data_IF_029759249160
#
_entry.id   IF_029759249160
#
_cell.length_a   1.000
_cell.length_b   1.000
_cell.length_c   1.000
_cell.angle_alpha   90.00
_cell.angle_beta   90.00
_cell.angle_gamma   90.00
#
_symmetry.space_group_name_H-M   'P 1'
#
loop_
_entity.id
_entity.type
_entity.pdbx_description
1 polymer ?
#
# COMPACT_ATOMS: atom_id res chain seq x y z
N UNK A 1 63.60 14.62 -13.06
CA UNK A 1 63.44 13.34 -12.53
C UNK A 1 62.21 13.23 -11.98
N UNK A 2 61.08 12.40 -12.08
CA UNK A 2 60.12 12.19 -11.33
C UNK A 2 59.69 10.73 -12.06
N UNK A 3 59.91 9.94 -10.57
CA UNK A 3 59.93 8.32 -11.04
C UNK A 3 58.28 8.22 -10.79
N UNK A 4 57.73 7.11 -11.61
CA UNK A 4 56.40 6.94 -12.15
C UNK A 4 56.45 5.86 -11.48
N UNK A 5 55.88 5.29 -10.24
CA UNK A 5 55.22 3.95 -9.81
C UNK A 5 54.03 3.50 -10.65
N UNK A 6 53.81 2.22 -11.06
CA UNK A 6 53.04 1.51 -11.72
C UNK A 6 52.32 1.10 -11.32
N UNK A 7 51.06 1.44 -10.86
CA UNK A 7 49.93 0.60 -10.07
C UNK A 7 49.55 -0.73 -10.96
N UNK A 8 49.32 -1.34 -9.84
CA UNK A 8 49.42 -2.72 -10.06
C UNK A 8 47.69 -3.39 -10.53
N UNK A 9 46.84 -3.69 -10.95
CA UNK A 9 45.36 -3.54 -11.15
C UNK A 9 45.50 -5.32 -10.74
N UNK A 10 44.64 -5.45 -9.80
CA UNK A 10 44.32 -6.74 -8.81
C UNK A 10 43.00 -7.09 -10.13
N UNK A 11 43.32 -8.61 -10.68
CA UNK A 11 42.57 -9.30 -11.38
C UNK A 11 41.50 -9.91 -10.52
N UNK A 12 40.17 -10.64 -10.85
CA UNK A 12 39.51 -11.06 -10.01
C UNK A 12 39.45 -12.87 -9.62
N UNK A 13 40.36 -12.69 -10.70
CA UNK A 13 40.83 -14.25 -10.54
C UNK A 13 41.85 -14.46 -9.11
N UNK A 14 42.80 -13.52 -8.55
CA UNK A 14 43.53 -13.60 -7.76
C UNK A 14 43.13 -13.40 -6.17
N UNK A 15 41.56 -13.09 -6.26
CA UNK A 15 40.57 -12.82 -4.39
C UNK A 15 40.55 -14.29 -4.65
N UNK A 16 40.13 -15.27 -5.47
CA UNK A 16 39.42 -16.70 -4.77
C UNK A 16 40.81 -17.60 -4.44
N UNK A 17 41.88 -17.30 -4.98
CA UNK A 17 43.33 -17.75 -4.61
C UNK A 17 44.19 -17.67 -2.52
N UNK A 18 43.00 -16.97 -1.96
CA UNK A 18 43.54 -16.69 -0.51
C UNK A 18 42.79 -17.12 0.77
N UNK A 19 42.05 -17.93 0.18
CA UNK A 19 40.82 -18.44 0.80
C UNK A 19 40.94 -19.43 1.55
N UNK A 20 41.92 -20.58 0.81
CA UNK A 20 42.23 -21.40 0.81
C UNK A 20 43.45 -21.80 1.71
N UNK A 21 44.14 -21.40 2.45
CA UNK A 21 45.25 -22.02 3.51
C UNK A 21 45.33 -21.00 4.82
N UNK A 22 44.36 -21.90 5.73
CA UNK A 22 44.27 -21.46 6.96
C UNK A 22 43.35 -22.75 7.59
N UNK A 23 43.88 -24.24 7.38
CA UNK A 23 43.38 -25.39 8.44
C UNK A 23 44.49 -26.36 8.30
N UNK A 24 44.97 -25.98 9.78
CA UNK A 24 45.64 -27.48 10.32
C UNK A 24 46.29 -26.41 11.77
N UNK A 25 45.95 -27.73 12.44
CA UNK A 25 46.16 -27.46 14.20
C UNK A 25 45.95 -26.52 15.10
N UNK A 26 44.90 -27.17 15.77
CA UNK A 26 44.79 -27.40 17.35
C UNK A 26 43.88 -28.12 17.66
N UNK A 27 44.13 -29.08 18.98
CA UNK A 27 42.90 -29.49 19.50
C UNK A 27 42.30 -29.41 20.50
N UNK A 28 41.24 -29.47 20.89
CA UNK A 28 40.92 -29.07 22.08
C UNK A 28 39.80 -27.77 22.62
N UNK A 29 38.35 -28.41 22.66
CA UNK A 29 37.44 -28.13 23.21
C UNK A 29 35.95 -27.67 22.39
N UNK A 30 34.84 -28.13 23.22
CA UNK A 30 33.52 -28.36 22.26
C UNK A 30 33.03 -27.14 22.54
N UNK A 31 33.58 -25.79 21.46
CA UNK A 31 32.92 -24.38 21.50
C UNK A 31 32.60 -24.31 19.91
N UNK A 32 31.52 -25.22 19.55
CA UNK A 32 30.72 -24.97 18.60
C UNK A 32 29.44 -25.61 18.59
N UNK A 33 29.05 -24.58 19.88
CA UNK A 33 27.30 -23.90 19.85
C UNK A 33 27.68 -23.08 18.59
N UNK A 34 27.33 -22.85 17.62
CA UNK A 34 27.58 -22.72 16.46
C UNK A 34 26.02 -21.97 16.48
N UNK A 35 25.38 -20.58 16.41
CA UNK A 35 24.09 -20.73 15.88
C UNK A 35 23.98 -21.12 14.57
N UNK A 36 23.12 -22.05 14.73
CA UNK A 36 22.00 -22.38 13.62
C UNK A 36 21.01 -21.15 14.49
N UNK A 37 21.34 -19.90 13.56
CA UNK A 37 20.05 -19.17 13.37
C UNK A 37 19.35 -19.60 12.37
N UNK A 38 18.07 -20.10 13.06
CA UNK A 38 16.91 -20.70 11.92
C UNK A 38 17.13 -19.34 10.81
N UNK A 39 16.89 -19.47 9.89
CA UNK A 39 16.60 -18.23 8.73
C UNK A 39 15.04 -18.44 9.72
N UNK A 40 15.14 -16.50 10.35
CA UNK A 40 14.02 -16.27 10.38
C UNK A 40 13.51 -15.94 9.14
N UNK A 41 12.27 -16.57 8.52
CA UNK A 41 11.42 -16.50 7.32
C UNK A 41 10.77 -17.67 6.40
N UNK A 42 10.62 -18.66 7.82
CA UNK A 42 8.77 -19.26 7.68
C UNK A 42 8.19 -18.50 8.07
N UNK A 43 7.43 -17.14 7.30
CA UNK A 43 6.50 -16.77 7.63
C UNK A 43 5.44 -17.58 8.10
N UNK A 44 5.43 -17.70 9.83
CA UNK A 44 4.52 -18.35 10.19
C UNK A 44 3.53 -16.94 10.52
N UNK A 45 2.07 -17.28 10.06
CA UNK A 45 1.07 -16.30 9.76
C UNK A 45 1.43 -15.94 11.28
N UNK A 46 1.94 -14.44 11.04
CA UNK A 46 1.71 -13.61 12.91
C UNK A 46 0.52 -14.08 13.47
N UNK A 47 0.27 -14.71 14.50
CA UNK A 47 -0.99 -14.79 14.76
C UNK A 47 -1.14 -13.11 15.35
N UNK A 48 -2.16 -12.45 14.79
CA UNK A 48 -2.60 -11.21 14.65
C UNK A 48 -3.33 -11.09 16.08
N UNK A 49 -3.83 -12.10 16.56
CA UNK A 49 -4.51 -11.91 17.84
C UNK A 49 -3.32 -11.71 19.22
N UNK A 50 -2.20 -12.03 18.78
CA UNK A 50 -1.08 -11.94 20.21
C UNK A 50 -1.02 -10.70 19.90
N UNK A 51 -1.44 -9.50 19.30
CA UNK A 51 -1.05 -8.06 19.20
C UNK A 51 -2.04 -7.46 19.48
N UNK A 52 -3.26 -7.54 19.78
CA UNK A 52 -4.74 -7.65 20.16
C UNK A 52 -4.54 -5.76 20.86
N UNK A 53 -3.87 -6.63 22.09
CA UNK A 53 -3.80 -5.34 23.38
C UNK A 53 -2.81 -3.87 22.83
N UNK A 54 -2.65 -4.36 21.31
CA UNK A 54 -1.83 -2.89 21.03
C UNK A 54 -2.42 -1.65 20.34
N UNK A 55 -4.13 -2.61 19.94
CA UNK A 55 -4.55 -1.68 18.89
C UNK A 55 -5.73 -1.08 19.22
N UNK A 56 -5.57 0.31 18.90
CA UNK A 56 -6.50 1.58 19.31
C UNK A 56 -8.09 1.15 19.33
N UNK A 57 -8.70 1.50 20.20
CA UNK A 57 -9.97 1.63 20.39
C UNK A 57 -10.74 2.18 18.96
N UNK A 58 -11.91 1.91 18.47
CA UNK A 58 -12.26 2.46 17.70
C UNK A 58 -13.28 3.79 18.08
N UNK A 59 -13.69 5.08 17.67
CA UNK A 59 -14.70 5.57 18.18
C UNK A 59 -14.60 6.47 16.95
N UNK A 60 -16.64 6.91 16.91
CA UNK A 60 -17.14 7.60 16.07
C UNK A 60 -16.98 9.38 16.55
N UNK A 61 -16.53 9.86 15.21
CA UNK A 61 -17.03 11.58 15.79
C UNK A 61 -18.36 11.84 15.79
N UNK A 62 -18.83 12.76 17.24
CA UNK A 62 -19.83 13.12 17.22
C UNK A 62 -20.25 14.16 16.10
N UNK A 63 -20.76 13.65 15.21
CA UNK A 63 -21.30 14.94 13.66
C UNK A 63 -22.59 15.14 13.99
N UNK A 64 -22.76 16.64 13.69
CA UNK A 64 -24.57 16.70 13.76
C UNK A 64 -24.94 16.64 12.17
N UNK A 65 -24.33 16.12 11.47
CA UNK A 65 -24.54 15.39 10.41
C UNK A 65 -25.40 14.26 10.31
N UNK A 66 -26.53 13.84 9.94
CA UNK A 66 -26.97 12.53 10.24
C UNK A 66 -26.56 11.94 9.07
N UNK A 67 -26.17 10.65 8.93
CA UNK A 67 -26.53 9.73 7.44
C UNK A 67 -28.11 9.32 6.94
N UNK A 68 -28.10 9.62 5.82
CA UNK A 68 -29.25 9.05 5.27
C UNK A 68 -29.88 7.38 4.79
N UNK A 69 -28.31 6.91 4.76
CA UNK A 69 -28.52 5.56 4.95
C UNK A 69 -26.95 5.13 6.37
N UNK A 70 -27.70 4.66 7.34
CA UNK A 70 -26.86 3.79 8.43
C UNK A 70 -25.61 2.67 7.69
N UNK A 71 -24.35 3.03 7.74
CA UNK A 71 -23.44 2.01 7.21
C UNK A 71 -23.72 1.16 8.74
N UNK A 72 -23.37 -0.45 8.28
CA UNK A 72 -22.76 -1.49 8.95
C UNK A 72 -21.41 -1.73 8.47
N UNK A 73 -20.57 -1.99 9.92
CA UNK A 73 -18.76 -2.52 9.19
C UNK A 73 -18.65 -3.41 9.02
N UNK A 74 -18.20 -3.02 7.62
CA UNK A 74 -17.04 -2.29 7.42
C UNK A 74 -17.79 -0.93 5.90
N UNK A 75 -19.00 -1.73 5.71
CA UNK A 75 -19.74 -0.46 5.11
C UNK A 75 -19.92 1.07 5.80
N UNK A 76 -19.37 1.97 5.16
CA UNK A 76 -19.57 3.27 5.67
C UNK A 76 -20.71 3.60 5.87
N UNK A 77 -21.56 4.47 6.16
CA UNK A 77 -22.81 5.85 6.32
C UNK A 77 -22.75 6.03 4.99
N UNK A 78 -24.15 6.35 4.48
CA UNK A 78 -24.11 6.94 3.07
C UNK A 78 -24.95 8.22 3.06
N UNK A 79 -24.81 8.93 2.13
CA UNK A 79 -25.55 10.48 1.97
C UNK A 79 -26.16 10.33 0.55
N UNK A 80 -27.03 10.82 0.34
CA UNK A 80 -27.65 11.03 -0.93
C UNK A 80 -27.19 12.34 -1.79
N UNK A 81 -26.74 13.03 -0.85
CA UNK A 81 -26.54 14.21 -1.39
C UNK A 81 -25.08 14.93 -0.26
N UNK A 82 -24.51 15.69 -1.11
CA UNK A 82 -22.77 16.25 -0.37
C UNK A 82 -23.62 17.48 0.36
N UNK A 83 -22.93 17.29 1.79
CA UNK A 83 -23.78 17.75 2.67
C UNK A 83 -23.78 19.76 2.48
N UNK A 84 -25.11 20.50 2.66
CA UNK A 84 -24.78 22.06 2.37
C UNK A 84 -24.16 22.58 3.46
N UNK A 85 -24.15 22.03 4.56
CA UNK A 85 -23.35 22.77 5.45
C UNK A 85 -22.32 21.66 6.39
N UNK A 86 -20.88 22.06 6.06
CA UNK A 86 -19.64 21.60 6.54
C UNK A 86 -19.48 21.57 7.90
N UNK A 87 -18.72 20.52 8.52
CA UNK A 87 -18.51 20.83 10.32
C UNK A 87 -17.43 20.41 10.06
N UNK A 88 -16.17 21.21 10.75
CA UNK A 88 -15.04 21.10 11.51
C UNK A 88 -15.33 20.09 12.16
N UNK A 89 -14.58 18.79 11.76
CA UNK A 89 -14.03 17.74 12.76
C UNK A 89 -13.14 17.85 13.78
N UNK A 90 -12.04 19.02 13.66
CA UNK A 90 -11.14 19.44 14.86
C UNK A 90 -11.20 20.94 14.72
N UNK A 91 -11.33 20.85 15.91
CA UNK A 91 -11.46 22.82 16.09
C UNK A 91 -10.70 23.39 16.79
N UNK A 92 -8.98 22.42 16.73
CA UNK A 92 -7.87 22.90 17.18
C UNK A 92 -7.18 22.60 16.52
N UNK A 93 -6.18 23.79 15.54
CA UNK A 93 -5.04 23.33 14.67
C UNK A 93 -4.01 22.41 15.00
N UNK A 94 -3.94 21.29 14.46
CA UNK A 94 -2.79 20.61 15.15
C UNK A 94 -1.19 21.17 15.35
N UNK A 95 -0.71 22.22 14.44
CA UNK A 95 0.52 22.44 14.71
C UNK A 95 0.52 24.23 14.90
N UNK A 96 1.05 24.10 16.16
CA UNK A 96 1.16 25.12 16.80
C UNK A 96 2.94 25.82 16.86
N UNK A 97 3.92 24.92 16.32
CA UNK A 97 5.22 25.38 17.16
C UNK A 97 5.63 26.16 15.57
N UNK A 98 5.26 26.27 14.09
CA UNK A 98 5.32 26.90 13.27
C UNK A 98 6.90 26.15 12.73
N UNK A 99 7.28 24.92 13.52
CA UNK A 99 8.39 24.29 12.97
C UNK A 99 7.72 23.54 11.59
N UNK A 100 8.57 23.27 10.10
CA UNK A 100 8.56 22.73 8.95
C UNK A 100 8.36 20.98 9.65
N UNK A 101 7.64 20.50 8.64
CA UNK A 101 7.38 19.05 8.64
C UNK A 101 7.75 18.51 7.58
N UNK A 102 8.79 17.74 7.27
CA UNK A 102 9.21 17.24 5.87
C UNK A 102 8.32 15.97 6.04
N UNK A 103 7.68 15.53 4.97
CA UNK A 103 7.02 14.28 4.05
C UNK A 103 7.14 14.13 2.98
N UNK A 104 7.22 12.82 2.56
CA UNK A 104 7.51 11.93 1.25
C UNK A 104 5.85 10.99 0.68
N UNK A 105 5.59 10.97 0.22
CA UNK A 105 4.85 10.74 -1.08
C UNK A 105 4.87 10.05 -1.99
N UNK A 106 4.25 9.45 -3.00
CA UNK A 106 4.40 8.53 -4.29
C UNK A 106 3.41 9.58 -5.00
N UNK A 107 3.49 9.48 -6.34
CA UNK A 107 2.51 10.21 -7.00
C UNK A 107 2.48 9.57 -8.32
N UNK A 108 0.95 9.06 -8.88
CA UNK A 108 1.49 8.78 -10.33
C UNK A 108 0.69 9.63 -11.39
N UNK A 109 1.53 10.23 -12.10
CA UNK A 109 1.11 11.56 -13.02
C UNK A 109 2.32 12.78 -12.93
N UNK A 110 1.92 13.67 -13.25
CA UNK A 110 2.47 14.59 -13.37
C UNK A 110 2.66 15.55 -12.41
N UNK A 111 3.94 15.46 -11.56
CA UNK A 111 4.68 16.43 -10.56
C UNK A 111 4.50 17.22 -10.26
N UNK A 112 3.04 17.24 -9.08
CA UNK A 112 2.19 18.60 -8.80
C UNK A 112 3.48 19.78 -8.56
N UNK A 113 2.83 21.05 -8.92
CA UNK A 113 3.52 22.19 -8.28
C UNK A 113 4.20 22.17 -6.96
N UNK A 114 5.36 22.69 -6.82
CA UNK A 114 5.56 22.54 -5.37
C UNK A 114 4.89 23.44 -4.42
N UNK A 115 5.31 23.76 -2.94
CA UNK A 115 4.23 24.65 -1.98
C UNK A 115 4.35 25.88 -2.60
N UNK A 116 5.57 26.57 -2.50
CA UNK A 116 4.99 28.00 -3.03
C UNK A 116 4.31 28.38 -4.60
N UNK A 117 4.05 27.33 -5.16
CA UNK A 117 3.00 27.52 -6.26
C UNK A 117 1.70 26.58 -6.30
N UNK A 118 1.52 25.85 -5.24
CA UNK A 118 0.46 25.31 -4.88
C UNK A 118 -0.77 25.71 -3.93
N UNK A 119 -1.78 26.49 -4.52
CA UNK A 119 -2.69 26.99 -3.28
C UNK A 119 -3.23 26.28 -2.71
N UNK A 120 -4.07 25.30 -3.31
CA UNK A 120 -4.26 23.60 -2.54
C UNK A 120 -3.11 23.62 -1.21
N UNK A 121 -2.01 23.34 -1.45
CA UNK A 121 -0.66 23.03 -0.41
C UNK A 121 -0.87 23.89 0.83
N UNK A 122 -0.76 25.31 -0.04
CA UNK A 122 -0.65 26.53 0.95
C UNK A 122 -1.66 26.84 2.04
N UNK A 123 -3.27 26.42 1.31
CA UNK A 123 -4.28 26.39 2.21
C UNK A 123 -4.71 25.11 3.19
N UNK A 124 -3.82 24.35 2.31
CA UNK A 124 -3.81 23.01 3.75
C UNK A 124 -3.09 23.55 5.11
N UNK A 125 -1.48 23.88 4.66
CA UNK A 125 -0.57 23.96 5.60
C UNK A 125 -1.33 25.29 6.69
N UNK A 126 -2.35 26.55 6.05
CA UNK A 126 -2.96 27.59 6.92
C UNK A 126 -3.66 26.84 7.78
N UNK A 127 -4.52 25.52 7.22
CA UNK A 127 -5.24 25.13 8.18
C UNK A 127 -5.00 24.10 9.37
N UNK A 128 -3.71 23.14 9.07
CA UNK A 128 -2.73 22.68 9.89
C UNK A 128 -2.08 23.58 10.97
N UNK A 129 -1.97 24.88 10.73
CA UNK A 129 -0.90 26.32 11.54
C UNK A 129 0.26 25.46 11.61
N UNK A 130 0.87 24.15 10.75
CA UNK A 130 2.24 23.86 10.69
C UNK A 130 2.80 23.73 8.79
N UNK A 131 3.54 24.53 8.40
CA UNK A 131 3.96 24.01 7.07
C UNK A 131 4.36 22.48 7.12
N UNK A 132 3.59 21.64 5.93
CA UNK A 132 4.12 20.45 5.89
C UNK A 132 5.05 20.62 4.47
N UNK A 133 6.36 19.82 4.17
CA UNK A 133 7.07 20.32 3.02
C UNK A 133 6.98 18.76 2.52
N UNK A 134 6.24 18.47 1.48
CA UNK A 134 5.94 17.42 0.63
C UNK A 134 7.41 17.31 -0.60
N UNK A 135 7.89 16.24 -0.61
CA UNK A 135 9.09 15.53 -1.05
C UNK A 135 8.02 14.29 -1.94
N UNK A 136 7.13 14.90 -3.17
CA UNK A 136 6.57 14.47 -4.04
C UNK A 136 7.63 12.79 -5.14
N UNK A 137 7.40 11.70 -5.24
CA UNK A 137 8.34 10.88 -5.93
C UNK A 137 7.30 10.34 -7.00
N UNK A 138 8.03 10.05 -8.18
CA UNK A 138 7.60 8.98 -9.05
C UNK A 138 6.93 7.58 -8.52
N UNK A 139 6.06 7.55 -8.51
CA UNK A 139 4.77 6.34 -7.90
C UNK A 139 6.02 4.78 -8.52
N UNK A 140 5.83 4.78 -9.71
CA UNK A 140 6.57 3.89 -10.86
C UNK A 140 8.14 3.39 -9.92
N UNK A 141 8.82 4.65 -9.58
CA UNK A 141 10.37 4.04 -8.95
C UNK A 141 9.77 4.22 -7.10
N UNK A 142 9.20 4.67 -6.92
CA UNK A 142 8.94 4.76 -5.53
C UNK A 142 9.69 4.09 -4.60
N UNK A 143 9.99 2.37 -4.91
CA UNK A 143 10.44 1.51 -3.99
C UNK A 143 12.05 1.16 -4.14
N UNK A 144 12.86 1.88 -5.00
CA UNK A 144 13.72 2.53 -5.15
C UNK A 144 14.63 3.31 -4.40
N UNK A 145 13.40 4.54 -4.12
CA UNK A 145 13.75 5.40 -3.39
C UNK A 145 13.85 5.44 -2.20
N UNK A 146 12.92 4.55 -1.62
CA UNK A 146 12.26 4.11 -0.11
C UNK A 146 13.77 3.39 -0.14
N UNK A 147 14.25 2.22 -0.19
CA UNK A 147 15.54 1.33 -0.36
C UNK A 147 16.67 2.32 -0.39
N UNK A 148 16.70 2.94 -1.01
CA UNK A 148 18.28 3.97 -0.91
C UNK A 148 18.00 5.03 0.24
N UNK A 149 16.85 5.31 0.90
CA UNK A 149 16.67 6.58 2.22
C UNK A 149 16.47 5.69 3.18
N UNK A 150 15.75 4.50 3.25
CA UNK A 150 16.01 3.41 4.23
C UNK A 150 17.27 3.13 4.68
N UNK A 151 18.12 2.64 3.33
CA UNK A 151 19.49 2.40 3.69
C UNK A 151 20.72 3.22 4.41
N UNK A 152 20.34 4.53 3.64
CA UNK A 152 20.94 5.62 4.03
C UNK A 152 20.52 6.60 5.59
N UNK A 153 19.49 5.72 6.53
CA UNK A 153 18.84 5.77 7.47
C UNK A 153 18.38 7.88 7.27
N UNK A 154 18.35 8.11 6.15
CA UNK A 154 17.92 9.65 5.89
C UNK A 154 16.51 9.58 5.65
N UNK A 155 15.85 9.39 6.79
CA UNK A 155 13.91 9.60 6.31
C UNK A 155 13.65 10.68 6.70
N UNK A 156 12.44 10.92 6.42
CA UNK A 156 11.56 12.68 6.70
C UNK A 156 10.68 11.87 8.18
N UNK A 157 10.00 13.27 8.36
CA UNK A 157 9.47 12.87 9.69
C UNK A 157 7.74 12.32 9.40
N UNK A 158 7.43 12.19 8.49
CA UNK A 158 6.44 11.57 7.32
C UNK A 158 6.52 10.74 6.42
N UNK A 159 6.83 9.59 6.74
CA UNK A 159 7.12 8.71 5.26
C UNK A 159 5.73 7.82 4.70
N UNK A 160 5.02 8.05 3.84
CA UNK A 160 4.20 7.32 2.88
C UNK A 160 4.44 6.24 2.60
N UNK A 161 4.78 4.54 2.94
CA UNK A 161 4.77 3.33 2.40
C UNK A 161 3.63 2.84 1.67
N UNK A 162 3.23 2.61 1.18
CA UNK A 162 1.96 2.17 0.30
C UNK A 162 2.71 0.34 0.54
N UNK A 163 1.66 -0.31 1.03
CA UNK A 163 1.33 -1.51 1.14
C UNK A 163 1.95 -2.48 0.03
N UNK A 164 1.40 -2.60 -0.94
CA UNK A 164 2.60 -3.15 -2.33
C UNK A 164 3.42 -3.16 -2.22
N UNK A 165 4.43 -1.55 -1.47
CA UNK A 165 6.16 -1.61 -2.34
C UNK A 165 6.58 -2.27 -0.53
N UNK A 166 6.21 -2.63 0.02
CA UNK A 166 6.76 -3.50 1.51
C UNK A 166 7.27 -4.79 0.91
N UNK A 167 7.13 -5.82 0.24
CA UNK A 167 7.73 -6.66 -0.65
C UNK A 167 8.86 -6.77 -1.11
N UNK A 168 9.04 -4.80 -1.75
CA UNK A 168 9.88 -4.62 -2.31
C UNK A 168 10.86 -4.49 -1.68
N UNK A 169 10.79 -4.00 -0.69
CA UNK A 169 12.20 -3.72 0.53
C UNK A 169 12.58 -4.60 1.19
N UNK A 170 13.75 -4.62 1.17
CA UNK A 170 14.37 -6.10 1.93
C UNK A 170 14.58 -5.55 3.37
N UNK A 171 14.20 -6.31 4.69
CA UNK A 171 14.19 -6.05 6.10
C UNK A 171 13.53 -5.03 6.32
N UNK A 172 12.29 -4.94 6.14
CA UNK A 172 11.66 -3.45 6.01
C UNK A 172 11.09 -3.57 7.65
N UNK A 173 10.52 -4.65 7.81
CA UNK A 173 10.60 -4.82 9.65
C UNK A 173 11.47 -3.82 10.67
N UNK A 174 12.73 -4.76 10.57
CA UNK A 174 14.28 -4.08 11.02
C UNK A 174 14.51 -2.60 10.46
N UNK A 175 14.07 -2.08 9.65
CA UNK A 175 14.48 -0.38 8.96
C UNK A 175 13.11 0.07 9.45
N UNK A 176 12.02 0.01 9.57
CA UNK A 176 10.98 0.08 10.72
C UNK A 176 11.21 0.46 12.26
N UNK A 177 11.45 -0.88 12.48
CA UNK A 177 12.14 -0.83 13.94
C UNK A 177 13.32 0.07 14.92
N UNK A 178 14.32 0.40 13.60
CA UNK A 178 15.20 0.96 13.82
C UNK A 178 15.13 2.81 13.53
N UNK A 179 14.14 3.23 12.89
CA UNK A 179 14.10 4.58 12.09
C UNK A 179 12.66 5.31 12.52
N UNK A 180 11.48 4.59 13.03
CA UNK A 180 10.36 5.45 13.07
C UNK A 180 10.19 5.10 14.68
N UNK A 181 9.53 6.11 15.05
CA UNK A 181 9.31 6.44 16.56
C UNK A 181 8.31 4.97 16.68
N UNK A 182 7.87 4.95 18.13
CA UNK A 182 7.50 4.07 18.87
C UNK A 182 5.74 4.27 19.12
N UNK A 183 4.98 4.88 18.65
CA UNK A 183 3.67 5.04 18.85
C UNK A 183 2.49 4.65 19.70
N UNK A 184 3.48 3.43 20.26
CA UNK A 184 2.06 2.38 20.82
C UNK A 184 1.68 3.14 21.93
N UNK A 185 2.42 4.11 23.24
CA UNK A 185 2.07 4.63 24.47
C UNK A 185 1.44 5.65 24.34
N UNK A 186 1.16 6.43 22.79
CA UNK A 186 0.26 7.60 22.37
C UNK A 186 -1.16 7.10 21.51
N UNK A 187 -1.06 5.42 21.23
CA UNK A 187 -2.19 5.35 20.68
C UNK A 187 -3.18 4.00 20.94
N UNK A 188 -2.32 2.91 21.72
CA UNK A 188 -2.80 1.74 22.08
C UNK A 188 -4.15 2.38 23.16
N UNK A 189 -4.99 1.23 22.77
CA UNK A 189 -6.62 1.47 23.36
C UNK A 189 -7.18 2.81 23.14
N UNK A 190 -7.61 3.57 24.28
CA UNK A 190 -8.39 4.31 24.61
C UNK A 190 -6.97 5.70 24.32
N UNK A 191 -5.67 5.88 24.81
CA UNK A 191 -4.85 6.66 24.04
C UNK A 191 -5.25 6.98 22.54
N UNK A 192 -5.47 6.89 21.76
CA UNK A 192 -6.02 7.23 20.70
C UNK A 192 -7.09 8.76 20.73
N UNK A 193 -7.91 8.58 21.80
CA UNK A 193 -8.93 9.38 21.66
C UNK A 193 -8.46 11.11 21.82
N UNK A 194 -7.16 10.99 22.09
CA UNK A 194 -6.44 12.41 22.16
C UNK A 194 -6.31 12.61 20.60
N UNK A 195 -6.28 11.77 19.93
CA UNK A 195 -6.21 12.34 18.30
C UNK A 195 -8.13 11.69 17.49
N UNK A 196 -8.81 12.20 17.99
CA UNK A 196 -10.18 12.20 17.14
C UNK A 196 -10.23 11.47 16.29
N UNK A 197 -9.16 12.59 15.00
CA UNK A 197 -9.78 11.66 13.78
C UNK A 197 -8.96 10.38 13.32
N UNK A 198 -8.14 10.11 14.19
CA UNK A 198 -7.14 8.78 14.20
C UNK A 198 -8.17 7.49 15.11
N UNK A 199 -9.15 8.03 15.94
CA UNK A 199 -9.59 7.39 16.69
C UNK A 199 -11.18 6.81 15.89
N UNK A 200 -11.60 7.69 14.45
CA UNK A 200 -12.68 7.34 13.83
C UNK A 200 -11.95 5.90 12.80
N UNK A 201 -10.61 5.47 12.62
CA UNK A 201 -10.52 4.41 11.94
C UNK A 201 -10.63 3.35 12.79
N UNK A 202 -11.17 2.02 11.91
CA UNK A 202 -11.19 0.89 12.26
C UNK A 202 -10.44 0.02 12.91
N UNK A 203 -10.53 -0.62 14.23
CA UNK A 203 -9.65 -1.53 15.21
C UNK A 203 -9.05 -1.94 13.98
N UNK A 204 -9.44 -2.92 13.18
CA UNK A 204 -8.13 -3.63 12.17
C UNK A 204 -7.50 -2.80 11.26
N UNK A 205 -7.78 -1.84 10.68
CA UNK A 205 -6.97 -1.18 9.85
C UNK A 205 -5.52 -1.18 10.43
N UNK A 206 -5.62 -0.87 12.01
CA UNK A 206 -4.36 -0.84 12.93
C UNK A 206 -3.51 -1.99 12.88
N UNK A 207 -4.05 -3.49 12.27
CA UNK A 207 -3.01 -4.14 12.52
C UNK A 207 -2.09 -4.37 11.42
N UNK A 208 -1.80 -3.25 10.13
CA UNK A 208 -0.85 -2.91 9.27
C UNK A 208 -0.10 -1.84 10.16
N UNK A 209 -0.18 -1.18 11.02
CA UNK A 209 0.80 -0.52 11.54
C UNK A 209 1.51 -1.42 12.17
N UNK A 210 1.51 -2.27 12.77
CA UNK A 210 1.94 -3.06 13.63
C UNK A 210 3.02 -3.77 13.16
N UNK A 211 4.77 -3.10 13.41
CA UNK A 211 5.69 -3.92 12.90
C UNK A 211 6.65 -3.73 14.39
N UNK A 212 7.76 -4.74 14.76
CA UNK A 212 8.03 -5.42 15.73
C UNK A 212 7.52 -5.81 16.70
N UNK A 213 6.80 -5.49 16.87
CA UNK A 213 5.68 -5.74 17.94
C UNK A 213 5.51 -4.41 18.56
N UNK A 214 5.06 -3.55 17.96
CA UNK A 214 4.71 -2.01 18.67
C UNK A 214 4.06 -1.53 17.39
N UNK A 215 3.26 -0.31 17.88
CA UNK A 215 2.52 1.10 16.83
C UNK A 215 3.50 1.26 16.18
N UNK A 216 3.83 1.30 14.98
CA UNK A 216 5.18 1.93 14.18
C UNK A 216 4.91 2.74 13.41
N UNK A 217 3.36 2.92 12.87
CA UNK A 217 2.43 3.93 11.91
C UNK A 217 1.40 3.97 12.09
N UNK A 218 0.63 5.15 11.38
CA UNK A 218 -0.47 5.38 11.45
C UNK A 218 -0.83 4.58 10.14
N UNK A 219 -1.84 4.04 9.94
CA UNK A 219 -2.87 3.35 8.81
C UNK A 219 -3.37 4.56 8.03
N UNK A 220 -3.35 4.45 6.66
CA UNK A 220 -3.64 5.37 5.89
C UNK A 220 -5.16 4.68 5.18
N UNK A 221 -6.28 4.53 5.86
CA UNK A 221 -7.20 3.68 5.53
C UNK A 221 -7.95 4.55 3.72
N UNK A 222 -7.42 3.75 2.95
CA UNK A 222 -8.38 3.97 1.60
C UNK A 222 -9.60 3.43 1.38
N UNK A 223 -10.50 3.96 1.04
CA UNK A 223 -11.73 3.92 0.44
C UNK A 223 -12.74 2.38 0.93
N UNK A 224 -13.82 2.46 1.12
CA UNK A 224 -14.38 1.18 1.60
C UNK A 224 -14.12 -0.05 0.78
N UNK A 225 -14.36 -0.81 1.60
CA UNK A 225 -14.20 -2.75 1.01
C UNK A 225 -14.17 -2.51 -0.41
N UNK A 226 -14.99 -2.36 -1.12
CA UNK A 226 -14.91 -2.05 -2.58
C UNK A 226 -14.36 -0.67 -3.08
N UNK A 227 -13.45 -0.90 -3.45
CA UNK A 227 -12.59 0.49 -4.21
C UNK A 227 -12.80 0.84 -5.35
N UNK A 228 -13.48 -0.55 -6.07
CA UNK A 228 -13.34 -1.18 -7.72
C UNK A 228 -14.54 -1.15 -8.09
N UNK A 229 -15.61 -0.42 -9.08
CA UNK A 229 -16.82 -0.93 -9.49
C UNK A 229 -16.69 -0.74 -10.99
N UNK A 230 -17.38 -1.76 -12.11
CA UNK A 230 -17.54 -1.02 -13.31
C UNK A 230 -18.58 -0.20 -13.10
N UNK A 231 -18.71 0.65 -14.12
CA UNK A 231 -19.35 2.11 -14.67
C UNK A 231 -19.82 1.20 -15.74
N UNK A 232 -20.78 1.49 -16.31
CA UNK A 232 -21.53 1.47 -17.59
C UNK A 232 -21.79 2.74 -18.28
N UNK A 233 -21.61 3.40 -19.14
CA UNK A 233 -22.24 4.42 -20.54
C UNK A 233 -23.24 4.09 -20.48
N UNK A 234 -24.69 4.24 -19.21
CA UNK A 234 -25.61 3.72 -19.80
C UNK A 234 -26.93 4.66 -20.47
N UNK A 235 -26.31 6.05 -21.20
CA UNK A 235 -27.01 6.93 -21.86
C UNK A 235 -26.40 6.17 -23.22
N UNK A 236 -25.39 5.67 -23.41
CA UNK A 236 -24.69 5.44 -24.44
C UNK A 236 -25.77 3.88 -25.02
N UNK A 237 -25.26 3.02 -24.13
CA UNK A 237 -26.49 1.90 -24.27
C UNK A 237 -27.89 2.07 -24.56
N UNK A 238 -28.84 3.10 -23.77
CA UNK A 238 -29.94 3.73 -24.01
C UNK A 238 -30.06 3.89 -25.37
N UNK A 239 -29.42 4.90 -25.93
CA UNK A 239 -29.25 5.46 -27.16
C UNK A 239 -29.46 4.54 -28.33
N UNK A 240 -28.98 2.90 -27.79
CA UNK A 240 -28.67 1.88 -28.83
C UNK A 240 -30.27 0.63 -28.81
N UNK A 241 -31.00 1.08 -27.38
CA UNK A 241 -31.90 0.29 -26.87
C UNK A 241 -31.25 -0.99 -26.05
N UNK A 242 -30.01 -0.94 -25.55
CA UNK A 242 -29.42 -2.25 -24.72
C UNK A 242 -29.77 -1.51 -23.31
N UNK A 243 -30.09 -2.65 -22.63
CA UNK A 243 -29.89 -2.84 -21.09
C UNK A 243 -28.60 -3.16 -20.43
N UNK A 244 -28.31 -2.30 -19.18
CA UNK A 244 -27.26 -3.23 -18.96
C UNK A 244 -26.89 -4.10 -18.49
N UNK A 245 -25.69 -4.86 -18.79
CA UNK A 245 -25.47 -6.43 -18.91
C UNK A 245 -25.57 -6.87 -16.66
N UNK A 246 -26.12 -8.08 -16.84
CA UNK A 246 -26.28 -9.01 -15.84
C UNK A 246 -25.31 -9.43 -15.34
N UNK A 247 -24.59 -9.92 -16.49
CA UNK A 247 -23.79 -11.41 -16.42
C UNK A 247 -22.57 -10.93 -17.02
N UNK A 248 -21.47 -11.50 -16.93
CA UNK A 248 -19.94 -11.73 -17.71
C UNK A 248 -20.66 -12.03 -19.08
N UNK A 249 -21.67 -12.80 -19.29
CA UNK A 249 -21.97 -13.09 -20.75
C UNK A 249 -22.91 -12.11 -21.29
N UNK A 250 -23.66 -11.89 -21.00
CA UNK A 250 -24.43 -10.54 -21.38
C UNK A 250 -23.40 -9.52 -21.69
N UNK A 251 -22.80 -9.17 -20.82
CA UNK A 251 -21.85 -7.74 -21.22
C UNK A 251 -20.64 -8.72 -22.46
N UNK A 252 -20.29 -9.67 -22.63
CA UNK A 252 -19.02 -9.64 -23.88
C UNK A 252 -19.81 -9.58 -25.33
N UNK A 253 -21.19 -10.20 -25.04
CA UNK A 253 -22.59 -9.75 -25.94
C UNK A 253 -22.83 -8.28 -26.34
N UNK A 254 -22.95 -7.50 -25.59
CA UNK A 254 -23.00 -6.08 -25.80
C UNK A 254 -21.49 -5.62 -26.22
N UNK A 255 -20.27 -6.11 -25.85
CA UNK A 255 -19.34 -5.47 -26.09
C UNK A 255 -18.86 -5.71 -27.59
N UNK A 256 -19.51 -6.73 -28.35
CA UNK A 256 -19.17 -6.63 -29.59
C UNK A 256 -20.29 -5.69 -30.59
N UNK A 257 -21.48 -5.64 -29.75
CA UNK A 257 -22.74 -4.99 -30.10
C UNK A 257 -22.05 -3.47 -30.39
N UNK A 258 -21.53 -3.18 -29.45
CA UNK A 258 -20.88 -1.81 -29.52
C UNK A 258 -19.87 -0.88 -29.85
N UNK A 259 -18.86 -2.22 -30.14
CA UNK A 259 -17.43 -1.80 -30.56
C UNK A 259 -17.58 -1.84 -32.22
N UNK A 260 -16.80 -0.88 -32.86
CA UNK A 260 -17.18 -0.75 -34.11
C UNK A 260 -15.31 0.44 -34.48
N UNK A 261 -14.22 -0.56 -34.11
CA UNK A 261 -12.77 -0.30 -34.51
C UNK A 261 -12.90 1.10 -35.81
N UNK A 262 -13.87 0.79 -37.21
CA UNK A 262 -13.75 1.79 -38.42
C UNK A 262 -13.91 3.31 -37.58
N UNK A 263 -14.71 3.20 -36.70
CA UNK A 263 -15.11 4.61 -35.51
C UNK A 263 -14.30 5.10 -34.43
N UNK A 264 -13.05 4.28 -34.09
CA UNK A 264 -12.07 3.87 -32.65
C UNK A 264 -13.21 3.71 -31.51
N UNK A 265 -14.08 2.86 -31.66
CA UNK A 265 -14.81 2.78 -30.36
C UNK A 265 -14.90 1.04 -29.84
N UNK A 266 -14.28 1.05 -28.76
CA UNK A 266 -14.17 -0.08 -28.18
C UNK A 266 -15.10 -0.23 -27.24
N UNK A 267 -15.65 -1.00 -26.69
CA UNK A 267 -16.52 -1.46 -25.46
C UNK A 267 -15.76 -1.47 -23.95
N UNK A 268 -14.13 -1.32 -24.06
CA UNK A 268 -13.87 -1.98 -22.71
C UNK A 268 -12.66 -1.23 -22.96
N UNK A 269 -12.16 -0.28 -21.76
CA UNK A 269 -10.96 0.20 -21.32
C UNK A 269 -10.13 -1.04 -20.63
N UNK A 270 -9.73 -0.77 -19.23
CA UNK A 270 -8.93 -2.02 -18.42
C UNK A 270 -10.11 -2.92 -17.83
N UNK A 271 -10.74 -3.97 -18.37
CA UNK A 271 -11.53 -4.54 -17.48
C UNK A 271 -10.93 -5.79 -16.55
N UNK A 272 -9.46 -6.40 -16.67
CA UNK A 272 -8.84 -7.00 -15.71
C UNK A 272 -9.00 -7.22 -14.53
N UNK A 273 -9.11 -6.02 -13.75
CA UNK A 273 -8.88 -6.18 -12.38
C UNK A 273 -10.89 -6.70 -12.59
N UNK A 274 -11.55 -5.80 -12.80
CA UNK A 274 -13.10 -6.56 -12.44
C UNK A 274 -13.39 -8.02 -12.94
N UNK A 275 -12.59 -8.96 -13.54
CA UNK A 275 -12.44 -10.54 -14.32
C UNK A 275 -11.98 -10.93 -13.69
N UNK A 276 -10.90 -10.45 -12.51
CA UNK A 276 -10.63 -10.96 -11.52
C UNK A 276 -11.51 -11.30 -10.63
N UNK A 277 -11.93 -10.23 -10.26
CA UNK A 277 -13.22 -10.42 -9.17
C UNK A 277 -14.18 -10.70 -9.53
N UNK A 278 -15.15 -10.62 -10.47
CA UNK A 278 -15.70 -11.68 -10.86
C UNK A 278 -15.23 -13.16 -10.59
N UNK A 279 -14.01 -13.73 -11.19
CA UNK A 279 -13.92 -15.15 -10.70
C UNK A 279 -13.53 -14.95 -9.42
N UNK A 280 -13.81 -14.37 -8.80
CA UNK A 280 -13.08 -14.47 -7.00
C UNK A 280 -11.26 -14.79 -6.83
N UNK A 281 -10.70 -13.87 -7.81
CA UNK A 281 -9.23 -14.44 -7.80
C UNK A 281 -8.70 -13.85 -6.45
N UNK A 282 -7.99 -14.18 -5.37
CA UNK A 282 -7.34 -13.92 -4.66
C UNK A 282 -6.49 -12.57 -4.73
N UNK A 283 -7.31 -11.43 -3.87
CA UNK A 283 -6.77 -9.96 -3.94
C UNK A 283 -6.07 -9.30 -4.84
N UNK A 284 -6.69 -8.52 -5.16
CA UNK A 284 -6.08 -7.72 -6.35
C UNK A 284 -4.45 -7.45 -6.54
N UNK A 285 -4.22 -6.90 -4.88
CA UNK A 285 -2.56 -6.36 -4.63
C UNK A 285 -2.11 -7.35 -3.58
N UNK A 286 -1.05 -7.81 -4.03
CA UNK A 286 -0.73 -9.15 -3.18
C UNK A 286 -1.05 -10.69 -3.64
N UNK A 287 -2.66 -10.57 -3.99
CA UNK A 287 -2.18 -11.91 -4.26
C UNK A 287 -2.42 -13.39 -3.89
N UNK A 288 -2.51 -13.37 -2.19
CA UNK A 288 -2.63 -14.14 -1.97
C UNK A 288 -3.58 -14.68 -0.92
N UNK A 289 -4.12 -15.57 -0.90
CA UNK A 289 -5.20 -16.23 0.26
C UNK A 289 -4.49 -17.39 1.24
N UNK A 290 -5.51 -17.40 2.00
CA UNK A 290 -4.96 -18.57 3.15
C UNK A 290 -6.15 -19.42 2.70
N UNK A 291 -5.63 -20.73 2.60
CA UNK A 291 -6.52 -21.91 2.48
C UNK A 291 -6.98 -22.39 3.80
N UNK A 292 -8.09 -23.36 3.86
CA UNK A 292 -8.90 -23.86 5.04
C UNK A 292 -7.86 -24.53 6.18
N UNK A 293 -7.05 -25.73 5.18
CA UNK A 293 -5.45 -25.76 6.16
C UNK A 293 -4.18 -25.05 6.47
N UNK A 294 -4.67 -23.86 6.72
CA UNK A 294 -3.78 -22.65 6.76
C UNK A 294 -2.15 -22.73 5.97
N UNK A 295 -2.38 -23.22 4.92
CA UNK A 295 -1.68 -23.09 3.75
C UNK A 295 -1.80 -21.86 2.79
N UNK A 296 -1.17 -20.93 2.42
CA UNK A 296 -1.28 -19.83 1.45
C UNK A 296 -0.86 -20.11 0.43
N UNK A 297 -1.85 -19.74 -0.94
CA UNK A 297 -1.76 -19.93 -2.41
C UNK A 297 -2.14 -18.99 -2.93
N UNK A 298 -0.73 -18.64 -3.83
CA UNK A 298 -0.91 -17.58 -4.88
C UNK A 298 -2.05 -17.12 -5.58
N UNK A 299 -2.26 -15.98 -6.17
CA UNK A 299 -3.17 -15.69 -7.42
C UNK A 299 -2.94 -16.73 -8.88
N UNK A 300 -1.80 -16.61 -9.02
CA UNK A 300 -1.50 -17.45 -10.34
C UNK A 300 -1.41 -18.69 -10.39
N UNK A 301 -1.31 -19.87 -8.95
CA UNK A 301 -1.31 -20.67 -9.08
C UNK A 301 -3.30 -21.01 -9.04
N UNK A 302 -4.37 -20.21 -8.86
CA UNK A 302 -5.05 -20.99 -8.96
C UNK A 302 -6.07 -21.07 -10.30
N UNK A 303 -7.10 -21.96 -9.98
CA UNK A 303 -7.92 -22.03 -11.74
C UNK A 303 -8.43 -20.56 -11.57
N UNK A 304 -9.13 -20.12 -10.52
CA UNK A 304 -9.98 -18.27 -10.59
C UNK A 304 -9.22 -17.43 -11.34
N UNK A 305 -7.82 -17.36 -11.27
CA UNK A 305 -7.14 -16.29 -12.31
C UNK A 305 -7.00 -17.32 -13.68
N UNK A 306 -6.50 -18.41 -13.58
CA UNK A 306 -6.45 -18.93 -15.35
C UNK A 306 -8.06 -18.64 -16.13
N UNK A 307 -9.03 -18.81 -15.45
CA UNK A 307 -10.59 -18.25 -16.27
C UNK A 307 -10.17 -17.25 -16.30
N UNK A 308 -9.83 -15.91 -15.37
CA UNK A 308 -10.06 -14.77 -15.77
C UNK A 308 -9.01 -14.52 -17.14
N UNK A 309 -7.84 -14.89 -17.01
CA UNK A 309 -7.03 -14.72 -18.19
C UNK A 309 -7.62 -15.29 -19.67
N UNK A 310 -8.55 -16.23 -19.60
CA UNK A 310 -9.39 -16.87 -20.88
C UNK A 310 -10.24 -16.17 -21.12
N UNK A 311 -10.91 -15.03 -20.25
CA UNK A 311 -12.13 -14.26 -20.69
C UNK A 311 -10.87 -13.04 -21.41
N UNK A 312 -10.27 -12.85 -20.57
CA UNK A 312 -9.25 -11.69 -21.28
C UNK A 312 -8.58 -11.81 -22.39
N UNK A 313 -7.99 -13.25 -22.52
CA UNK A 313 -7.58 -13.64 -24.03
C UNK A 313 -8.74 -13.46 -25.04
N UNK A 314 -9.84 -13.91 -24.65
CA UNK A 314 -10.95 -13.82 -26.03
C UNK A 314 -11.49 -12.06 -25.50
N UNK A 315 -11.59 -11.45 -25.30
CA UNK A 315 -11.72 -10.04 -25.02
C UNK A 315 -10.59 -9.31 -26.33
N UNK A 316 -10.11 -9.98 -25.98
CA UNK A 316 -8.30 -9.35 -26.86
C UNK A 316 -8.53 -10.08 -28.41
N UNK A 317 -8.69 -11.36 -28.73
CA UNK A 317 -9.01 -12.14 -29.71
C UNK A 317 -10.33 -11.55 -30.40
N UNK A 318 -10.96 -11.01 -29.50
CA UNK A 318 -12.82 -10.74 -30.45
C UNK A 318 -12.41 -9.40 -30.87
N UNK A 319 -11.22 -8.38 -30.11
CA UNK A 319 -11.16 -6.91 -30.18
C UNK A 319 -11.98 -6.06 -29.76
N UNK A 320 -12.62 -6.30 -28.43
CA UNK A 320 -13.43 -5.84 -27.91
C UNK A 320 -12.94 -4.53 -27.01
#
# INVERSE_FOLDING_TARGET
MTRQIPGARASRRNFLGLVGLGAAAAAGGPLLAGCSEKPAGTGAAQNLDAFADLLPTHKNLDLSISPDVIGTRPVPDGYTRYPSTLVDAITEKPGTSGKEITAMTPAWGPAPPGIGQSAYLQAVNAELGTPVNFTIQDGNTYADKLNAMLGARDVPELLCVPGWEVEKIPRFSEAIGALFEDLTDYLKGDAVNAYPMLATFPTGAWRNAIWSGRLAAVPNPTDGPFPWAMFTRQDLLDARGLAAPKSLEEMLTIAKEVTDPARKVWAFDDVFAMIQMYHKVPGSKGGWRLKSDGTPEFKYETPEFRQALEVMAKIYQDGL
#
